data_IF_880596126664
#
_entry.id   IF_880596126664
#
_cell.length_a   1.000
_cell.length_b   1.000
_cell.length_c   1.000
_cell.angle_alpha   90.00
_cell.angle_beta   90.00
_cell.angle_gamma   90.00
#
_symmetry.space_group_name_H-M   'P 1'
#
loop_
_entity.id
_entity.type
_entity.pdbx_description
1 polymer ?
#
# COMPACT_ATOMS: atom_id res chain seq x y z
N UNK A 1 45.76 8.22 9.16
CA UNK A 1 45.03 8.67 10.00
C UNK A 1 43.40 9.15 9.23
N UNK A 2 43.95 10.44 8.62
CA UNK A 2 42.95 10.22 7.28
C UNK A 2 42.81 9.50 6.33
N UNK A 3 43.54 8.26 5.58
CA UNK A 3 43.53 7.62 4.76
C UNK A 3 42.33 6.44 5.30
N UNK A 4 42.95 6.01 6.76
CA UNK A 4 42.29 4.78 7.55
C UNK A 4 40.94 4.70 7.41
N UNK A 5 40.05 6.23 7.93
CA UNK A 5 39.02 6.91 7.49
C UNK A 5 38.24 6.53 6.44
N UNK A 6 38.81 7.08 5.54
CA UNK A 6 38.13 6.56 3.97
C UNK A 6 38.31 5.06 3.87
N UNK A 7 39.26 4.49 3.89
CA UNK A 7 39.44 2.95 3.78
C UNK A 7 38.01 2.12 4.75
N UNK A 8 38.09 2.38 5.87
CA UNK A 8 37.19 2.34 6.72
C UNK A 8 35.55 2.14 6.37
N UNK A 9 35.63 3.65 5.68
CA UNK A 9 34.05 3.34 4.84
C UNK A 9 33.88 2.74 3.35
N UNK A 10 34.92 2.70 3.08
CA UNK A 10 34.88 1.78 1.80
C UNK A 10 34.60 0.51 2.22
N UNK A 11 35.23 -0.26 3.00
CA UNK A 11 35.28 -1.52 3.91
C UNK A 11 34.46 -1.68 4.62
N UNK A 12 33.03 -0.46 4.62
CA UNK A 12 31.72 -0.68 5.84
C UNK A 12 32.02 -0.66 7.34
N UNK A 13 33.21 -0.89 7.64
CA UNK A 13 33.58 -1.06 9.09
C UNK A 13 32.95 0.35 10.07
N UNK A 14 31.65 0.42 9.96
CA UNK A 14 31.21 1.09 11.33
C UNK A 14 32.00 1.29 12.38
N UNK A 15 32.04 0.03 13.25
CA UNK A 15 33.22 0.05 14.56
C UNK A 15 34.65 1.29 14.30
N UNK A 16 34.75 1.14 13.19
CA UNK A 16 36.34 1.62 12.63
C UNK A 16 36.19 3.02 12.67
N UNK A 17 34.69 3.48 12.06
CA UNK A 17 34.34 4.70 11.88
C UNK A 17 33.91 5.32 12.92
N UNK A 18 33.09 4.85 13.91
CA UNK A 18 32.86 5.18 15.62
C UNK A 18 33.85 5.91 16.18
N UNK A 19 34.96 5.10 15.80
CA UNK A 19 36.45 5.27 16.75
C UNK A 19 37.13 6.78 15.88
N UNK A 20 36.72 7.24 14.69
CA UNK A 20 37.17 8.20 14.17
C UNK A 20 36.27 9.47 13.93
N UNK A 21 35.36 9.25 14.89
CA UNK A 21 33.68 10.60 14.58
C UNK A 21 34.20 11.82 14.39
N UNK A 22 35.46 12.47 15.05
CA UNK A 22 36.14 13.32 14.47
C UNK A 22 36.81 13.81 13.57
N UNK A 23 36.70 12.69 12.29
CA UNK A 23 36.78 12.84 10.89
C UNK A 23 35.53 13.21 10.12
N UNK A 24 34.53 13.38 10.77
CA UNK A 24 32.74 13.44 9.99
C UNK A 24 33.09 15.02 9.16
N UNK A 25 32.64 15.07 7.79
CA UNK A 25 32.95 16.27 7.15
C UNK A 25 34.28 16.33 6.74
N UNK A 26 35.29 15.62 6.91
CA UNK A 26 36.23 16.10 6.28
C UNK A 26 36.78 15.11 4.48
N UNK A 27 37.67 15.69 3.73
CA UNK A 27 36.78 14.86 2.38
C UNK A 27 38.90 14.88 2.05
N UNK A 28 38.52 13.92 0.91
CA UNK A 28 39.92 13.47 0.28
C UNK A 28 40.03 14.17 -0.66
N UNK A 29 41.38 13.22 -1.57
CA UNK A 29 42.03 14.10 -3.11
C UNK A 29 40.59 14.67 -3.84
N UNK A 30 39.91 13.88 -3.74
CA UNK A 30 38.89 14.03 -4.99
C UNK A 30 37.67 14.82 -4.00
N UNK A 31 37.45 15.54 -2.92
CA UNK A 31 36.54 15.91 -2.47
C UNK A 31 35.38 15.36 -1.76
N UNK A 32 36.05 13.73 -2.24
CA UNK A 32 34.70 12.73 -1.61
C UNK A 32 34.46 13.17 0.37
N UNK A 33 33.30 12.84 0.42
CA UNK A 33 33.12 12.40 1.92
C UNK A 33 33.43 10.92 2.41
N UNK A 34 33.67 11.00 3.41
CA UNK A 34 33.31 9.48 3.53
C UNK A 34 31.90 8.54 3.59
N UNK A 35 31.10 9.21 3.45
CA UNK A 35 29.56 8.98 3.30
C UNK A 35 29.57 8.86 1.48
N UNK A 36 30.14 9.35 0.87
CA UNK A 36 30.28 8.89 -0.76
C UNK A 36 31.01 8.18 -0.83
N UNK A 37 31.89 8.04 -0.30
CA UNK A 37 32.67 6.02 -0.29
C UNK A 37 32.16 5.22 0.14
N UNK A 38 31.30 5.14 1.23
CA UNK A 38 30.78 4.56 2.19
C UNK A 38 29.47 3.97 1.30
N UNK A 39 28.30 4.95 0.66
CA UNK A 39 27.06 4.44 0.08
C UNK A 39 27.11 3.85 -1.63
N UNK A 40 28.94 4.48 -1.93
CA UNK A 40 29.20 4.15 -3.41
C UNK A 40 30.28 2.29 -3.68
N UNK A 41 30.38 2.15 -2.49
CA UNK A 41 30.50 0.84 -1.84
C UNK A 41 29.40 -0.14 -1.70
N UNK A 42 28.22 0.26 -1.81
CA UNK A 42 27.28 -0.31 -1.59
C UNK A 42 26.70 -0.73 -0.04
N UNK A 43 27.46 -0.09 0.84
CA UNK A 43 27.08 0.17 2.23
C UNK A 43 25.47 1.08 2.57
N UNK A 44 25.02 0.77 3.56
CA UNK A 44 23.60 1.89 3.77
C UNK A 44 23.20 1.45 5.22
N UNK A 45 23.87 0.91 5.82
CA UNK A 45 23.58 0.50 7.40
C UNK A 45 23.91 2.04 8.15
N UNK A 46 23.24 2.23 8.55
CA UNK A 46 23.20 3.23 10.03
C UNK A 46 23.56 4.93 9.61
N UNK A 47 23.14 5.18 8.00
CA UNK A 47 23.17 6.44 7.24
C UNK A 47 23.16 7.62 8.38
N UNK A 48 22.29 7.61 9.24
CA UNK A 48 22.38 8.66 10.61
C UNK A 48 23.63 8.97 11.26
N UNK A 49 24.22 8.03 11.22
CA UNK A 49 25.84 8.38 11.55
C UNK A 49 26.33 9.38 10.94
N UNK A 50 26.48 9.71 9.34
CA UNK A 50 26.50 10.61 8.24
C UNK A 50 25.84 11.70 8.39
N UNK A 51 24.62 12.23 9.21
CA UNK A 51 24.04 13.38 8.87
C UNK A 51 24.80 14.84 8.76
N UNK A 52 25.79 15.01 9.24
CA UNK A 52 26.70 15.77 8.66
C UNK A 52 27.08 16.15 7.62
N UNK A 53 27.52 14.92 6.74
CA UNK A 53 27.90 14.90 5.28
C UNK A 53 27.09 14.82 4.43
N UNK A 54 25.56 14.18 4.94
CA UNK A 54 24.84 14.83 3.86
C UNK A 54 24.39 16.26 3.27
N UNK A 55 24.32 15.90 1.69
CA UNK A 55 23.97 17.24 0.85
C UNK A 55 25.22 17.91 0.50
N UNK A 56 26.33 17.48 1.06
CA UNK A 56 27.64 17.82 0.45
C UNK A 56 28.43 17.64 -0.88
N UNK A 57 28.55 18.53 -1.40
CA UNK A 57 29.17 18.02 -2.63
C UNK A 57 31.09 17.97 -3.25
N UNK A 58 31.14 16.84 -3.48
CA UNK A 58 32.81 16.26 -4.15
C UNK A 58 33.16 17.59 -4.92
N UNK A 59 34.16 17.39 -5.26
CA UNK A 59 34.87 18.64 -6.56
C UNK A 59 34.33 18.65 -8.10
N UNK A 60 33.73 17.55 -8.04
CA UNK A 60 33.32 17.55 -9.14
C UNK A 60 31.24 17.75 -9.42
N UNK A 61 31.02 18.41 -8.15
CA UNK A 61 29.72 18.77 -7.62
C UNK A 61 28.40 17.41 -7.52
N UNK A 62 29.26 16.55 -7.16
CA UNK A 62 28.39 15.55 -7.53
C UNK A 62 27.97 14.73 -5.90
N UNK A 63 27.13 14.88 -5.13
CA UNK A 63 26.39 14.37 -4.07
C UNK A 63 26.58 12.58 -4.26
N UNK A 64 26.40 12.52 -2.41
CA UNK A 64 26.73 10.94 -1.98
C UNK A 64 25.70 9.71 -2.74
N UNK A 65 24.04 10.64 -3.13
CA UNK A 65 23.17 9.90 -3.67
C UNK A 65 23.61 9.27 -5.27
N UNK A 66 24.32 10.22 -5.91
CA UNK A 66 24.59 10.00 -7.31
C UNK A 66 25.62 8.75 -7.54
N UNK A 67 26.44 8.56 -6.47
CA UNK A 67 27.55 7.53 -6.02
C UNK A 67 26.37 5.95 -5.48
N UNK A 68 25.31 6.37 -4.96
CA UNK A 68 24.68 5.16 -4.18
C UNK A 68 23.63 4.80 -5.48
N UNK A 69 23.23 5.71 -6.26
CA UNK A 69 22.40 5.10 -7.86
C UNK A 69 23.59 4.39 -8.58
N UNK A 70 25.09 5.05 -8.63
CA UNK A 70 26.04 4.11 -9.60
C UNK A 70 26.24 2.33 -9.18
N UNK A 71 26.15 2.88 -7.60
CA UNK A 71 26.42 1.43 -7.09
C UNK A 71 25.18 0.65 -7.01
N UNK A 72 24.05 1.19 -7.85
CA UNK A 72 22.87 0.10 -7.53
C UNK A 72 22.24 0.08 -6.17
N UNK A 73 22.87 1.08 -5.33
CA UNK A 73 22.48 0.82 -3.67
C UNK A 73 20.78 1.24 -3.17
N UNK A 74 19.96 0.43 -3.51
CA UNK A 74 18.66 0.96 -3.42
C UNK A 74 18.18 1.49 -1.63
N UNK A 75 18.95 0.39 -0.56
CA UNK A 75 18.72 0.96 0.96
C UNK A 75 19.52 2.17 0.82
N UNK A 76 20.51 2.61 0.49
CA UNK A 76 21.29 3.91 0.86
C UNK A 76 20.26 5.40 0.46
N UNK A 77 20.16 5.13 -1.69
CA UNK A 77 19.05 5.90 -1.88
C UNK A 77 17.78 6.40 -1.20
N UNK A 78 16.93 5.28 -0.17
CA UNK A 78 16.10 5.58 0.22
C UNK A 78 16.64 6.41 1.44
N UNK A 79 17.60 6.48 2.16
CA UNK A 79 18.41 6.96 3.18
C UNK A 79 18.44 8.77 2.90
N UNK A 80 19.11 8.77 1.44
CA UNK A 80 19.41 9.90 1.62
C UNK A 80 18.40 11.23 0.50
N UNK A 81 16.93 10.47 0.78
CA UNK A 81 16.05 11.47 0.33
C UNK A 81 16.82 12.90 0.59
N UNK A 82 17.22 14.11 1.57
CA UNK A 82 17.64 15.36 1.47
C UNK A 82 18.24 15.60 0.51
N UNK A 83 19.16 14.72 -0.36
CA UNK A 83 19.76 14.72 -1.28
C UNK A 83 18.97 14.80 -2.98
N UNK A 84 17.64 14.85 -2.84
CA UNK A 84 16.85 14.54 -4.01
C UNK A 84 16.21 15.86 -4.83
N UNK A 85 16.97 17.19 -4.17
CA UNK A 85 16.58 18.14 -4.62
C UNK A 85 17.54 19.19 -5.17
N UNK A 86 18.96 17.92 -4.85
CA UNK A 86 20.23 18.27 -5.53
C UNK A 86 20.50 18.28 -7.07
N UNK A 87 20.75 19.17 -7.45
CA UNK A 87 20.97 19.24 -9.35
C UNK A 87 22.43 19.05 -9.27
N UNK A 88 22.55 17.79 -10.58
CA UNK A 88 23.88 17.13 -10.96
C UNK A 88 23.83 17.52 -12.62
N UNK A 89 24.26 18.58 -13.53
CA UNK A 89 24.41 19.24 -14.60
C UNK A 89 23.01 19.33 -15.08
N UNK A 90 22.07 19.75 -14.03
CA UNK A 90 20.76 20.48 -14.65
C UNK A 90 19.77 19.56 -14.15
N UNK A 91 20.47 18.42 -13.87
CA UNK A 91 19.30 16.82 -13.25
C UNK A 91 18.99 17.21 -12.07
N UNK A 92 17.88 16.71 -11.49
CA UNK A 92 18.07 16.03 -9.98
C UNK A 92 18.56 15.11 -9.54
N UNK A 93 18.65 14.73 -8.16
CA UNK A 93 19.07 13.54 -7.52
C UNK A 93 17.65 12.54 -8.21
N UNK A 94 16.68 13.17 -7.83
CA UNK A 94 15.32 12.18 -7.58
C UNK A 94 15.31 11.82 -9.22
N UNK A 95 15.39 12.88 -10.23
CA UNK A 95 15.17 12.68 -11.99
C UNK A 95 16.21 11.83 -12.24
N UNK A 96 17.50 11.46 -11.73
CA UNK A 96 18.73 10.78 -11.87
C UNK A 96 18.01 9.23 -11.72
N UNK A 97 17.44 9.01 -10.88
CA UNK A 97 17.07 7.75 -9.67
C UNK A 97 15.63 7.73 -10.78
N UNK A 98 14.68 8.49 -10.73
CA UNK A 98 13.38 7.91 -12.14
C UNK A 98 13.97 7.23 -13.11
N UNK A 99 15.51 7.85 -13.69
CA UNK A 99 15.71 7.25 -15.34
C UNK A 99 16.19 6.29 -14.90
N UNK A 100 17.41 5.72 -13.73
CA UNK A 100 17.66 4.62 -13.50
C UNK A 100 16.81 3.44 -13.33
N UNK A 101 15.82 3.87 -12.70
CA UNK A 101 14.59 3.18 -12.16
C UNK A 101 13.67 2.81 -13.56
N UNK A 102 13.84 3.45 -14.61
CA UNK A 102 13.16 2.48 -15.52
C UNK A 102 14.01 2.24 -16.89
N UNK A 103 15.58 2.64 -16.76
CA UNK A 103 16.29 1.55 -17.39
C UNK A 103 16.55 0.36 -17.00
N UNK A 104 16.18 0.04 -16.02
CA UNK A 104 16.67 -0.89 -14.94
C UNK A 104 15.37 -1.86 -15.13
N UNK A 105 14.25 -1.66 -15.24
CA UNK A 105 12.74 -2.13 -15.21
C UNK A 105 12.81 -2.47 -16.66
N UNK A 106 13.09 -1.64 -17.94
CA UNK A 106 13.36 -2.09 -18.89
C UNK A 106 14.22 -3.25 -19.98
N UNK A 107 15.78 -3.07 -19.08
CA UNK A 107 16.59 -4.59 -18.83
C UNK A 107 15.84 -5.61 -18.25
N UNK A 108 14.97 -5.99 -17.44
CA UNK A 108 14.13 -7.20 -16.78
C UNK A 108 13.43 -7.23 -17.91
N UNK A 109 12.70 -6.89 -18.31
CA UNK A 109 11.48 -6.88 -19.22
C UNK A 109 12.03 -7.32 -20.23
N UNK A 110 13.18 -7.23 -20.71
CA UNK A 110 13.82 -7.54 -22.30
C UNK A 110 14.37 -9.16 -21.82
N UNK A 111 14.91 -9.42 -20.45
CA UNK A 111 15.70 -10.88 -19.94
C UNK A 111 14.46 -11.50 -19.59
N UNK A 112 13.35 -11.31 -19.02
CA UNK A 112 12.25 -12.49 -19.07
C UNK A 112 11.47 -13.07 -19.94
N UNK A 113 11.84 -13.60 -21.30
CA UNK A 113 11.11 -14.58 -22.31
C UNK A 113 11.73 -16.05 -21.59
N UNK A 114 12.72 -16.49 -20.32
CA UNK A 114 12.65 -17.35 -20.36
C UNK A 114 13.17 -17.90 -18.64
N UNK A 115 12.27 -18.38 -18.03
CA UNK A 115 11.94 -18.65 -16.52
C UNK A 115 12.97 -18.28 -15.09
N UNK A 116 13.03 -16.93 -14.60
CA UNK A 116 12.86 -17.23 -13.40
C UNK A 116 11.90 -17.09 -12.21
N UNK A 117 11.69 -17.91 -10.97
CA UNK A 117 11.12 -17.21 -10.14
C UNK A 117 12.61 -16.48 -8.84
N UNK A 118 11.22 -15.21 -8.17
CA UNK A 118 11.86 -14.97 -7.23
C UNK A 118 13.25 -13.86 -7.21
N UNK A 119 12.84 -12.76 -7.38
CA UNK A 119 13.49 -11.32 -6.61
C UNK A 119 12.18 -9.93 -6.38
N UNK A 120 11.18 -10.00 -5.43
CA UNK A 120 10.38 -9.13 -5.82
C UNK A 120 11.07 -7.72 -4.53
N UNK A 121 12.34 -7.28 -5.32
CA UNK A 121 12.67 -6.13 -4.17
C UNK A 121 12.43 -4.37 -4.43
N UNK A 122 11.29 -4.18 -5.00
CA UNK A 122 10.74 -3.05 -4.83
C UNK A 122 9.25 -2.87 -4.38
N UNK A 123 9.49 -2.46 -3.29
CA UNK A 123 8.30 -1.73 -2.74
C UNK A 123 7.88 -0.50 -3.45
N UNK A 124 6.47 -0.60 -3.05
CA UNK A 124 5.22 0.26 -3.82
C UNK A 124 5.15 1.80 -3.86
N UNK A 125 6.82 2.16 -3.23
CA UNK A 125 7.08 3.40 -3.24
C UNK A 125 7.88 4.17 -4.18
N UNK A 126 8.36 2.99 -4.91
CA UNK A 126 9.00 3.45 -6.29
C UNK A 126 8.18 3.92 -7.51
N UNK A 127 6.79 2.92 -7.21
CA UNK A 127 5.82 3.51 -8.31
C UNK A 127 5.20 4.84 -7.76
N UNK A 128 5.20 5.66 -6.89
CA UNK A 128 4.61 6.90 -6.89
C UNK A 128 5.49 7.94 -6.87
N UNK A 129 6.48 7.93 -7.12
CA UNK A 129 7.71 8.44 -7.74
C UNK A 129 7.53 9.38 -9.65
N UNK A 130 6.60 7.74 -10.53
CA UNK A 130 6.88 8.27 -11.51
C UNK A 130 5.78 9.21 -12.01
N UNK A 131 4.56 10.32 -11.52
CA UNK A 131 3.90 10.87 -12.07
C UNK A 131 4.44 12.27 -12.54
N UNK A 132 3.74 12.76 -14.25
CA UNK A 132 4.67 14.02 -14.28
C UNK A 132 3.48 15.51 -13.67
N UNK A 133 3.80 16.13 -14.34
CA UNK A 133 3.32 17.49 -13.54
C UNK A 133 2.87 18.82 -14.56
N UNK A 134 1.58 18.97 -14.63
CA UNK A 134 1.27 19.34 -16.17
C UNK A 134 1.05 21.15 -15.46
N UNK A 135 2.33 22.22 -16.28
CA UNK A 135 2.19 23.72 -16.48
C UNK A 135 0.76 24.30 -17.08
N UNK A 136 -0.11 25.04 -16.88
CA UNK A 136 -1.26 25.76 -17.88
C UNK A 136 -1.00 27.25 -17.91
N UNK A 137 -2.03 27.23 -18.85
CA UNK A 137 -1.98 28.96 -19.46
C UNK A 137 -3.42 29.26 -19.35
N UNK A 138 -3.48 30.91 -19.16
CA UNK A 138 -4.82 31.85 -19.84
C UNK A 138 -6.72 31.62 -19.06
N UNK A 139 -7.06 32.55 -18.69
CA UNK A 139 -7.97 33.02 -18.43
C UNK A 139 -9.20 33.32 -18.60
N UNK A 140 -10.57 33.01 -18.38
CA UNK A 140 -11.26 34.30 -17.85
C UNK A 140 -12.18 33.89 -16.94
N UNK A 141 -13.64 35.04 -16.40
CA UNK A 141 -13.76 34.85 -15.21
C UNK A 141 -15.37 35.43 -15.72
N UNK A 142 -16.55 34.50 -14.95
CA UNK A 142 -18.17 35.48 -14.26
C UNK A 142 -18.29 34.90 -13.59
N UNK A 143 -18.91 35.43 -12.45
CA UNK A 143 -20.19 35.47 -11.56
C UNK A 143 -20.88 35.61 -11.51
N UNK A 144 -21.60 34.26 -10.66
CA UNK A 144 -23.45 34.30 -10.48
C UNK A 144 -23.56 33.58 -8.97
N UNK A 145 -24.34 33.82 -8.23
CA UNK A 145 -25.35 34.39 -7.08
C UNK A 145 -25.52 33.20 -5.93
N UNK A 146 -25.17 32.61 -4.66
CA UNK A 146 -26.13 31.66 -4.06
C UNK A 146 -27.01 31.18 -3.51
N UNK A 147 -27.10 30.21 -3.64
CA UNK A 147 -28.51 29.22 -3.27
C UNK A 147 -28.91 28.86 -1.66
N UNK A 148 -30.05 29.28 -1.51
CA UNK A 148 -30.67 28.89 0.18
C UNK A 148 -30.19 27.65 1.19
N UNK A 149 -29.80 28.19 2.43
CA UNK A 149 -29.42 26.76 3.49
C UNK A 149 -30.59 25.66 3.74
N UNK A 150 -31.27 26.63 3.63
CA UNK A 150 -32.92 25.33 3.99
C UNK A 150 -32.79 23.84 3.03
N UNK A 151 -32.39 24.32 1.76
CA UNK A 151 -32.10 23.01 0.47
C UNK A 151 -31.16 22.10 1.46
N UNK A 152 -30.20 22.39 2.23
CA UNK A 152 -29.36 21.52 2.72
C UNK A 152 -29.40 20.89 4.26
N UNK A 153 -30.21 21.38 4.63
CA UNK A 153 -30.70 20.50 5.91
C UNK A 153 -31.76 19.71 5.48
N UNK A 154 -32.88 19.01 4.49
CA UNK A 154 -33.41 17.91 4.42
C UNK A 154 -33.08 17.27 3.54
N UNK A 155 -31.76 17.27 2.82
CA UNK A 155 -31.17 16.11 1.91
C UNK A 155 -30.03 15.55 2.67
N UNK A 156 -29.69 15.76 4.08
CA UNK A 156 -28.78 15.25 4.83
C UNK A 156 -28.86 13.65 4.98
N UNK A 157 -29.88 13.25 5.31
CA UNK A 157 -30.00 11.44 5.38
C UNK A 157 -29.88 10.83 4.26
N UNK A 158 -30.60 11.06 3.10
CA UNK A 158 -30.75 10.50 2.02
C UNK A 158 -29.61 10.03 1.38
N UNK A 159 -29.22 11.41 1.30
CA UNK A 159 -27.82 11.95 0.57
C UNK A 159 -26.61 10.68 1.31
N UNK A 160 -26.37 10.73 2.28
CA UNK A 160 -25.95 9.70 3.54
C UNK A 160 -25.79 8.27 3.28
N UNK A 161 -27.17 7.40 2.64
CA UNK A 161 -27.02 6.67 2.34
C UNK A 161 -26.98 5.75 0.83
N UNK A 162 -27.41 6.64 -0.13
CA UNK A 162 -26.91 6.69 -1.67
C UNK A 162 -25.66 6.66 -1.76
N UNK A 163 -24.97 7.29 -0.99
CA UNK A 163 -23.32 7.63 -0.85
C UNK A 163 -22.73 6.73 -0.40
N UNK A 164 -23.25 5.84 0.16
CA UNK A 164 -22.42 4.51 0.90
C UNK A 164 -22.46 3.11 0.46
N UNK A 165 -24.28 2.96 -0.42
CA UNK A 165 -24.25 1.85 -1.36
C UNK A 165 -23.67 2.02 -2.74
N UNK A 166 -23.39 3.30 -3.00
CA UNK A 166 -22.66 3.26 -4.72
C UNK A 166 -21.40 3.51 -4.63
N UNK A 167 -20.58 3.51 -3.18
CA UNK A 167 -19.07 3.44 -3.04
C UNK A 167 -18.66 1.61 -2.70
N UNK A 168 -20.07 1.18 -2.36
CA UNK A 168 -19.71 -0.05 -1.85
C UNK A 168 -19.86 -1.02 -3.07
N UNK A 169 -21.24 -0.71 -3.90
CA UNK A 169 -20.91 -1.18 -5.43
C UNK A 169 -20.26 -1.50 -6.42
N UNK A 170 -19.03 -0.37 -6.28
CA UNK A 170 -18.29 0.49 -7.41
C UNK A 170 -17.33 -0.82 -6.97
N UNK A 171 -16.80 -1.16 -5.50
CA UNK A 171 -15.39 -2.12 -5.42
C UNK A 171 -16.18 -3.64 -5.11
N UNK A 172 -17.63 -3.94 -5.06
CA UNK A 172 -18.10 -5.27 -5.14
C UNK A 172 -19.31 -5.12 -6.07
N UNK A 173 -18.78 -4.88 -7.30
CA UNK A 173 -20.03 -5.96 -8.10
C UNK A 173 -19.56 -5.39 -9.26
N UNK A 174 -19.84 -6.57 -10.57
CA UNK A 174 -20.92 -7.14 -10.37
C UNK A 174 -21.26 -8.61 -9.82
N UNK A 175 -21.53 -8.87 -8.78
CA UNK A 175 -21.99 -10.13 -8.10
C UNK A 175 -22.19 -9.63 -6.81
N UNK A 176 -23.60 -9.18 -6.49
CA UNK A 176 -23.78 -7.99 -5.27
C UNK A 176 -23.62 -9.17 -3.89
N UNK A 177 -23.81 -10.21 -4.50
CA UNK A 177 -24.12 -11.21 -3.27
C UNK A 177 -22.97 -11.95 -2.69
N UNK A 178 -21.83 -11.81 -3.47
CA UNK A 178 -20.53 -12.03 -3.28
C UNK A 178 -19.98 -12.27 -1.97
N UNK A 179 -19.61 -11.26 -1.34
CA UNK A 179 -18.87 -11.61 0.13
C UNK A 179 -19.32 -12.37 1.54
N UNK A 180 -20.54 -11.32 1.59
CA UNK A 180 -21.50 -12.05 2.64
C UNK A 180 -22.06 -13.56 2.42
N UNK A 181 -22.28 -13.96 0.79
CA UNK A 181 -22.90 -15.30 0.65
C UNK A 181 -21.18 -16.10 0.13
N UNK A 182 -20.30 -15.53 0.03
CA UNK A 182 -18.56 -16.04 -0.15
C UNK A 182 -18.72 -16.63 0.92
N UNK A 183 -18.64 -15.55 2.18
CA UNK A 183 -18.24 -16.36 3.33
C UNK A 183 -19.43 -17.45 3.96
N UNK A 184 -20.52 -17.30 3.77
CA UNK A 184 -21.71 -18.26 4.32
C UNK A 184 -21.58 -19.23 2.96
N UNK A 185 -20.98 -19.66 1.88
CA UNK A 185 -20.43 -20.39 0.62
C UNK A 185 -19.72 -21.21 1.37
N UNK A 186 -18.31 -20.31 1.77
CA UNK A 186 -17.21 -20.77 2.81
C UNK A 186 -17.69 -21.64 4.23
N UNK A 187 -18.05 -20.87 4.61
CA UNK A 187 -18.79 -21.29 5.85
C UNK A 187 -19.67 -22.86 6.04
N UNK A 188 -20.22 -22.41 4.82
CA UNK A 188 -21.04 -24.25 4.18
C UNK A 188 -20.16 -24.90 3.95
N UNK A 189 -18.97 -24.81 3.00
CA UNK A 189 -17.59 -25.25 2.26
C UNK A 189 -17.02 -25.91 3.45
N UNK A 190 -16.80 -25.36 4.69
CA UNK A 190 -16.15 -25.90 5.57
C UNK A 190 -17.02 -26.97 6.36
N UNK A 191 -18.14 -27.53 6.18
CA UNK A 191 -18.17 -28.87 6.37
C UNK A 191 -17.90 -29.77 5.45
N UNK A 192 -17.26 -29.76 4.37
CA UNK A 192 -17.10 -30.82 3.42
C UNK A 192 -15.14 -30.23 3.38
N UNK A 193 -14.75 -31.93 3.46
CA UNK A 193 -13.10 -31.97 4.18
C UNK A 193 -12.45 -31.63 2.61
N UNK A 194 -13.08 -31.87 1.83
CA UNK A 194 -12.05 -31.88 0.41
C UNK A 194 -11.78 -29.75 -0.20
N UNK A 195 -12.71 -29.23 0.41
CA UNK A 195 -12.56 -28.18 -0.44
C UNK A 195 -11.82 -26.92 0.65
N UNK A 196 -11.24 -28.02 1.69
CA UNK A 196 -10.37 -27.15 2.40
C UNK A 196 -9.65 -26.00 1.91
N UNK A 197 -8.13 -26.77 1.06
CA UNK A 197 -7.22 -25.51 0.44
C UNK A 197 -8.11 -24.67 -0.25
N UNK A 198 -8.57 -24.92 -1.09
CA UNK A 198 -9.40 -24.11 -2.26
C UNK A 198 -10.37 -23.11 -1.19
N UNK A 199 -11.12 -23.07 0.47
CA UNK A 199 -11.51 -22.07 1.02
C UNK A 199 -10.54 -21.12 1.58
N UNK A 200 -9.37 -21.95 1.71
CA UNK A 200 -7.70 -21.24 2.17
C UNK A 200 -7.35 -20.39 1.03
N UNK A 201 -7.36 -20.24 -0.07
CA UNK A 201 -6.74 -20.25 -1.49
C UNK A 201 -7.90 -18.40 -1.56
N UNK A 202 -9.39 -18.87 -1.20
CA UNK A 202 -10.24 -18.42 -1.72
C UNK A 202 -10.16 -17.17 0.05
N UNK A 203 -9.78 -17.31 0.76
CA UNK A 203 -9.54 -16.39 1.34
C UNK A 203 -8.18 -15.15 1.57
N UNK A 204 -7.24 -16.25 1.08
CA UNK A 204 -6.03 -15.59 0.73
C UNK A 204 -6.18 -14.24 -0.46
N UNK A 205 -6.91 -14.51 -1.02
CA UNK A 205 -7.17 -13.74 -2.23
C UNK A 205 -8.09 -12.30 -2.15
N UNK A 206 -9.46 -12.67 -0.55
CA UNK A 206 -10.01 -11.70 -0.18
C UNK A 206 -8.78 -10.81 1.00
N UNK A 207 -8.17 -11.63 1.54
CA UNK A 207 -7.42 -10.35 2.53
C UNK A 207 -6.63 -9.52 1.67
N UNK A 208 -6.10 -10.21 0.51
CA UNK A 208 -4.88 -9.48 -0.42
C UNK A 208 -5.99 -8.71 -1.10
N UNK A 209 -7.40 -8.58 -1.32
CA UNK A 209 -7.85 -7.72 -2.13
C UNK A 209 -7.95 -6.49 -1.31
N UNK A 210 -8.74 -6.81 0.27
CA UNK A 210 -9.23 -5.82 1.32
C UNK A 210 -7.87 -4.90 1.81
N UNK A 211 -6.44 -5.91 1.87
CA UNK A 211 -5.46 -5.11 1.80
C UNK A 211 -4.90 -3.93 1.05
N UNK A 212 -5.17 -4.40 -0.02
CA UNK A 212 -5.05 -3.03 -1.24
C UNK A 212 -6.31 -2.12 -1.26
N UNK A 213 -7.23 -2.36 -0.87
CA UNK A 213 -8.33 -1.12 -0.14
C UNK A 213 -7.83 -0.68 0.83
N UNK A 214 -7.48 -1.35 1.81
CA UNK A 214 -7.07 -0.61 3.04
C UNK A 214 -5.93 0.19 2.93
N UNK A 215 -5.00 0.26 2.19
CA UNK A 215 -4.15 0.79 1.73
C UNK A 215 -4.30 1.72 0.96
N UNK A 216 -5.15 1.88 -0.14
CA UNK A 216 -5.81 2.75 -1.21
C UNK A 216 -6.73 3.81 0.10
N UNK A 217 -7.75 3.48 0.70
CA UNK A 217 -8.20 4.48 1.70
C UNK A 217 -6.90 5.13 2.53
N UNK A 218 -5.94 4.54 3.00
CA UNK A 218 -4.97 4.94 3.74
C UNK A 218 -4.17 5.89 2.98
N UNK A 219 -4.40 5.97 2.01
CA UNK A 219 -3.32 6.87 1.14
C UNK A 219 -4.02 7.90 0.94
N UNK A 220 -5.10 7.82 0.33
CA UNK A 220 -5.71 8.79 -0.16
C UNK A 220 -6.58 10.03 1.17
N UNK A 221 -6.21 9.36 2.46
CA UNK A 221 -6.85 10.04 3.64
C UNK A 221 -5.59 11.00 4.03
N UNK A 222 -4.17 10.15 4.14
CA UNK A 222 -3.20 10.86 4.15
C UNK A 222 -2.83 12.18 3.21
N UNK A 223 -3.30 11.81 2.03
CA UNK A 223 -2.91 12.76 0.85
C UNK A 223 -2.86 14.32 1.18
N UNK A 224 -1.86 15.36 1.04
CA UNK A 224 -2.44 16.70 1.60
C UNK A 224 -2.83 17.25 0.10
N UNK A 225 -3.03 16.47 -0.55
CA UNK A 225 -3.44 17.17 -1.96
C UNK A 225 -5.17 15.87 -1.91
N UNK A 226 -5.37 15.23 -1.45
CA UNK A 226 -6.78 14.86 -1.01
C UNK A 226 -7.95 15.77 -1.42
N UNK A 227 -8.20 17.40 -1.57
CA UNK A 227 -8.95 18.30 -2.21
C UNK A 227 -8.43 18.38 -3.57
N UNK A 228 -7.12 18.18 -3.91
CA UNK A 228 -7.23 18.27 -5.52
C UNK A 228 -7.87 17.23 -6.06
N UNK A 229 -7.34 15.56 -5.57
CA UNK A 229 -7.82 14.44 -6.14
C UNK A 229 -9.13 14.55 -6.60
N UNK A 230 -10.05 15.29 -5.53
CA UNK A 230 -11.41 15.27 -5.37
C UNK A 230 -11.96 16.12 -6.83
N UNK A 231 -10.77 17.62 -6.04
CA UNK A 231 -11.35 18.52 -7.45
C UNK A 231 -11.21 18.31 -8.77
N UNK A 232 -10.41 17.00 -8.96
CA UNK A 232 -10.02 16.74 -10.49
C UNK A 232 -10.43 15.41 -11.02
N UNK A 233 -11.17 14.63 -9.93
CA UNK A 233 -11.88 13.60 -10.20
C UNK A 233 -12.71 13.56 -11.33
N UNK A 234 -13.11 14.49 -11.83
CA UNK A 234 -13.87 14.59 -13.59
C UNK A 234 -12.66 14.47 -14.67
N UNK A 235 -11.54 15.29 -13.94
CA UNK A 235 -10.51 15.23 -15.15
C UNK A 235 -9.94 13.90 -15.21
N UNK A 236 -9.71 13.43 -14.09
CA UNK A 236 -9.17 12.30 -14.18
C UNK A 236 -9.69 10.74 -14.67
N UNK A 237 -11.60 11.12 -14.43
CA UNK A 237 -12.14 10.30 -15.01
C UNK A 237 -11.93 10.36 -17.17
N UNK A 238 -11.61 11.20 -17.39
CA UNK A 238 -11.89 12.07 -18.84
C UNK A 238 -10.07 11.32 -19.63
N UNK A 239 -9.44 11.49 -18.43
CA UNK A 239 -8.33 11.36 -18.66
C UNK A 239 -7.66 9.75 -18.77
N UNK A 240 -8.14 8.97 -17.80
CA UNK A 240 -7.92 7.60 -17.24
C UNK A 240 -7.34 6.83 -18.46
N UNK A 241 -7.64 6.80 -19.44
CA UNK A 241 -6.24 6.11 -20.55
C UNK A 241 -4.85 6.44 -20.52
N UNK A 242 -4.96 7.40 -19.83
CA UNK A 242 -3.25 7.58 -20.07
C UNK A 242 -2.57 7.15 -18.88
N UNK A 243 -3.17 6.75 -18.19
CA UNK A 243 -2.88 6.21 -16.78
C UNK A 243 -1.92 4.34 -17.17
N UNK A 244 -0.28 4.56 -16.90
CA UNK A 244 0.12 3.20 -17.04
C UNK A 244 -0.41 2.08 -16.41
N UNK A 245 -1.38 1.86 -16.38
CA UNK A 245 -1.79 0.76 -15.23
C UNK A 245 -2.72 -0.57 -16.63
N UNK A 246 -3.09 -1.91 -16.40
CA UNK A 246 -3.75 -2.17 -16.53
C UNK A 246 -5.45 -2.02 -17.02
N UNK A 247 -5.63 -2.41 -18.33
CA UNK A 247 -7.20 -2.02 -18.29
C UNK A 247 -8.26 -2.08 -17.64
N UNK A 248 -8.08 -3.33 -16.90
CA UNK A 248 -9.26 -3.54 -15.20
C UNK A 248 -8.82 -2.16 -14.14
N UNK A 249 -7.73 -2.16 -14.19
CA UNK A 249 -7.02 -0.59 -12.71
C UNK A 249 -8.02 0.44 -13.96
N UNK A 250 -7.78 1.07 -15.09
CA UNK A 250 -7.96 1.97 -15.35
C UNK A 250 -9.61 2.08 -15.38
N UNK A 251 -10.42 0.50 -15.77
CA UNK A 251 -12.14 0.90 -15.57
C UNK A 251 -12.11 1.28 -14.39
N UNK A 252 -11.90 0.18 -13.34
CA UNK A 252 -11.73 0.47 -12.02
C UNK A 252 -11.54 2.42 -11.27
N UNK A 253 -10.35 2.69 -11.70
CA UNK A 253 -10.28 4.19 -11.63
C UNK A 253 -11.10 5.52 -12.18
N UNK A 254 -11.87 5.01 -13.37
CA UNK A 254 -12.46 5.62 -14.00
C UNK A 254 -13.85 5.30 -13.24
N UNK A 255 -14.28 4.46 -13.43
CA UNK A 255 -15.93 4.24 -12.19
C UNK A 255 -15.74 4.94 -11.13
N UNK A 256 -14.63 4.88 -10.43
CA UNK A 256 -14.41 5.53 -8.51
C UNK A 256 -14.52 7.00 -8.78
N UNK A 257 -13.75 7.70 -9.87
CA UNK A 257 -13.84 8.95 -10.42
C UNK A 257 -15.21 9.50 -10.80
N UNK A 258 -15.57 8.65 -11.89
CA UNK A 258 -17.07 9.23 -12.17
C UNK A 258 -17.94 9.28 -11.11
N UNK A 259 -17.80 8.19 -10.15
CA UNK A 259 -18.82 7.89 -9.05
C UNK A 259 -18.72 9.39 -7.86
N UNK A 260 -17.28 9.10 -7.67
CA UNK A 260 -16.76 10.39 -6.77
C UNK A 260 -17.37 11.47 -6.94
N UNK A 261 -17.24 12.13 -8.53
CA UNK A 261 -17.60 13.24 -9.40
C UNK A 261 -19.32 13.63 -9.43
N UNK A 262 -19.96 12.28 -9.25
CA UNK A 262 -21.26 12.45 -9.33
C UNK A 262 -22.01 13.12 -7.78
N UNK A 263 -21.09 12.26 -6.62
CA UNK A 263 -21.47 12.30 -5.69
C UNK A 263 -21.45 13.93 -5.21
N UNK A 264 -19.95 14.02 -5.04
CA UNK A 264 -19.76 15.65 -5.34
C UNK A 264 -20.47 16.72 -5.64
N UNK A 265 -21.13 16.62 -7.16
CA UNK A 265 -22.28 17.24 -7.66
C UNK A 265 -23.24 17.46 -6.82
N UNK A 266 -24.05 15.93 -6.60
CA UNK A 266 -25.78 16.14 -5.82
C UNK A 266 -25.49 16.60 -4.51
N UNK A 267 -24.26 16.80 -3.76
CA UNK A 267 -23.92 17.18 -2.70
C UNK A 267 -23.82 18.84 -2.95
N UNK A 268 -23.66 19.40 -3.99
CA UNK A 268 -23.44 20.81 -4.35
C UNK A 268 -21.61 21.53 -4.16
N UNK A 269 -20.91 20.05 -3.80
CA UNK A 269 -19.64 20.43 -3.51
C UNK A 269 -18.62 20.60 -4.64
N UNK A 270 -19.36 20.40 -6.61
CA UNK A 270 -19.01 20.59 -7.57
C UNK A 270 -20.12 21.06 -8.22
N UNK A 271 -19.89 22.34 -8.63
CA UNK A 271 -20.69 23.43 -9.65
C UNK A 271 -20.44 23.27 -10.74
N UNK A 272 -20.65 22.93 -11.66
CA UNK A 272 -20.28 22.51 -13.26
C UNK A 272 -20.46 23.64 -13.81
N UNK A 273 -19.15 23.59 -14.50
CA UNK A 273 -18.79 25.37 -15.25
C UNK A 273 -17.95 26.16 -14.35
N UNK A 274 -17.50 25.93 -13.47
CA UNK A 274 -17.06 26.48 -12.94
C UNK A 274 -15.31 26.49 -12.75
N UNK A 275 -13.72 26.87 -13.46
CA UNK A 275 -13.04 26.24 -13.23
C UNK A 275 -12.13 26.71 -11.89
N UNK A 276 -12.22 26.28 -11.01
CA UNK A 276 -11.93 26.42 -9.26
C UNK A 276 -10.65 26.53 -9.82
N UNK A 277 -10.01 27.57 -9.52
CA UNK A 277 -8.35 28.02 -9.29
C UNK A 277 -8.04 28.08 -8.28
N UNK A 278 -9.16 28.16 -7.27
CA UNK A 278 -9.16 28.48 -5.72
C UNK A 278 -10.08 28.07 -5.02
N UNK A 279 -9.92 26.62 -4.93
CA UNK A 279 -11.13 25.98 -4.00
C UNK A 279 -10.64 26.05 -2.51
N UNK A 280 -9.46 26.22 -1.92
CA UNK A 280 -8.46 26.00 -0.71
C UNK A 280 -8.97 27.57 -0.01
N UNK A 281 -10.05 28.62 -0.26
CA UNK A 281 -10.26 29.84 0.09
C UNK A 281 -11.94 30.12 0.81
N UNK A 282 -12.53 28.74 0.02
CA UNK A 282 -14.02 29.27 1.20
C UNK A 282 -13.83 28.67 2.69
N UNK A 283 -14.34 29.13 3.44
CA UNK A 283 -14.55 28.86 4.54
C UNK A 283 -15.48 27.52 5.27
N UNK A 284 -16.08 27.43 4.48
CA UNK A 284 -16.71 25.72 4.17
C UNK A 284 -15.93 24.74 3.72
N UNK A 285 -15.18 24.90 3.08
CA UNK A 285 -14.55 23.54 2.45
C UNK A 285 -13.98 22.61 3.58
N UNK A 286 -13.14 23.19 4.48
CA UNK A 286 -12.46 22.63 5.54
C UNK A 286 -13.99 21.45 6.60
N UNK A 287 -14.81 21.65 6.54
CA UNK A 287 -16.18 21.46 7.37
C UNK A 287 -16.57 20.27 6.43
N UNK A 288 -17.16 20.55 5.41
CA UNK A 288 -17.25 19.39 3.99
C UNK A 288 -16.31 18.80 4.10
N UNK A 289 -15.09 18.95 3.83
CA UNK A 289 -14.05 17.74 3.74
C UNK A 289 -13.90 17.01 4.87
N UNK A 290 -13.83 17.61 6.54
CA UNK A 290 -13.76 16.57 7.69
C UNK A 290 -15.18 15.97 7.79
N UNK A 291 -15.82 15.98 7.01
CA UNK A 291 -16.94 15.13 6.68
C UNK A 291 -16.36 13.71 5.43
N UNK A 292 -16.43 14.07 4.17
CA UNK A 292 -15.41 13.33 4.01
C UNK A 292 -14.15 12.27 4.95
N UNK A 293 -13.67 13.12 5.43
CA UNK A 293 -12.78 12.12 5.96
C UNK A 293 -13.01 11.35 6.66
N UNK A 294 -13.99 11.46 7.65
CA UNK A 294 -15.10 11.07 8.86
C UNK A 294 -15.18 9.64 8.21
N UNK A 295 -15.45 9.63 6.80
CA UNK A 295 -16.71 9.01 6.04
C UNK A 295 -15.61 7.71 5.87
N UNK A 296 -14.34 8.14 5.01
CA UNK A 296 -13.27 7.44 4.52
C UNK A 296 -12.84 6.81 5.93
N UNK A 297 -12.22 7.08 6.49
CA UNK A 297 -11.98 6.47 7.80
C UNK A 297 -12.52 5.55 9.02
N UNK A 298 -14.01 6.02 8.81
CA UNK A 298 -15.29 5.13 9.35
C UNK A 298 -15.02 4.11 8.66
N UNK A 299 -15.22 4.11 6.80
CA UNK A 299 -14.93 2.86 6.35
C UNK A 299 -13.95 2.00 5.91
N UNK A 300 -12.21 2.44 6.27
CA UNK A 300 -10.81 2.10 6.29
C UNK A 300 -10.68 1.47 7.49
N UNK A 301 -11.41 1.53 8.91
CA UNK A 301 -12.15 0.93 9.91
C UNK A 301 -12.54 -0.07 10.08
N UNK A 302 -13.92 -0.30 9.07
CA UNK A 302 -14.37 -1.35 8.99
C UNK A 302 -13.83 -2.42 8.21
N UNK A 303 -13.07 -2.26 6.69
CA UNK A 303 -12.36 -2.61 5.79
C UNK A 303 -10.93 -3.91 7.23
N UNK A 304 -10.69 -2.40 7.77
CA UNK A 304 -9.55 -3.54 8.18
C UNK A 304 -9.88 -4.00 9.57
N UNK A 305 -11.17 -4.12 9.85
CA UNK A 305 -11.46 -4.85 10.89
C UNK A 305 -12.23 -6.50 10.58
N UNK A 306 -12.34 -5.87 9.02
CA UNK A 306 -12.55 -7.20 8.12
C UNK A 306 -11.56 -8.07 8.25
N UNK A 307 -10.28 -7.27 7.47
CA UNK A 307 -8.93 -8.14 7.30
C UNK A 307 -8.81 -8.80 8.64
N UNK A 308 -8.98 -7.74 9.61
CA UNK A 308 -8.47 -8.74 11.57
C UNK A 308 -9.33 -9.91 10.81
N UNK A 309 -10.38 -9.87 10.94
CA UNK A 309 -11.39 -11.28 11.15
C UNK A 309 -11.35 -12.54 10.21
N UNK A 310 -10.77 -12.59 8.80
CA UNK A 310 -10.17 -12.99 7.73
C UNK A 310 -8.81 -13.64 8.14
N UNK A 311 -8.20 -12.53 8.77
CA UNK A 311 -6.78 -12.88 9.32
C UNK A 311 -7.10 -14.25 10.35
N UNK A 312 -7.95 -13.90 11.39
CA UNK A 312 -8.34 -14.74 12.33
C UNK A 312 -8.99 -16.16 11.55
N UNK A 313 -9.82 -15.95 11.16
CA UNK A 313 -10.34 -17.57 10.12
C UNK A 313 -9.38 -17.76 9.76
N UNK A 314 -8.20 -17.03 8.69
CA UNK A 314 -6.64 -18.16 8.40
C UNK A 314 -6.31 -19.08 9.31
N UNK A 315 -6.04 -18.40 10.64
CA UNK A 315 -5.54 -19.15 11.73
C UNK A 315 -5.70 -20.02 11.87
N UNK A 316 -7.46 -20.29 12.55
CA UNK A 316 -8.53 -21.28 13.19
C UNK A 316 -8.28 -22.58 11.74
N UNK A 317 -8.27 -22.02 10.65
CA UNK A 317 -8.67 -22.74 9.34
C UNK A 317 -6.95 -23.56 9.28
N UNK A 318 -5.71 -22.92 9.69
CA UNK A 318 -4.30 -23.84 9.75
C UNK A 318 -4.37 -24.92 10.86
N UNK A 319 -5.17 -24.35 11.69
CA UNK A 319 -4.77 -25.41 12.97
C UNK A 319 -6.29 -26.37 12.61
N UNK A 320 -6.98 -26.38 12.00
CA UNK A 320 -7.74 -27.34 11.44
C UNK A 320 -7.72 -28.51 10.85
N UNK A 321 -6.93 -27.85 9.69
CA UNK A 321 -5.86 -28.91 8.58
C UNK A 321 -4.93 -29.52 8.97
N UNK A 322 -4.03 -28.76 10.15
CA UNK A 322 -3.46 -29.90 10.91
C UNK A 322 -3.77 -30.81 11.66
N UNK A 323 -4.57 -30.51 12.37
CA UNK A 323 -5.80 -31.79 13.43
C UNK A 323 -6.54 -32.63 12.71
N UNK A 324 -7.02 -32.42 11.40
CA UNK A 324 -7.30 -33.15 10.95
C UNK A 324 -5.92 -34.24 10.62
N UNK A 325 -5.17 -33.62 9.52
CA UNK A 325 -3.72 -34.37 8.98
C UNK A 325 -3.77 -35.07 10.13
N UNK A 326 -3.34 -34.86 11.34
CA UNK A 326 -3.21 -35.61 12.83
C UNK A 326 -4.01 -36.78 12.67
N UNK A 327 -5.30 -36.56 12.87
CA UNK A 327 -6.23 -37.94 12.97
C UNK A 327 -6.44 -38.89 12.02
N UNK A 328 -5.69 -37.91 10.36
CA UNK A 328 -6.32 -39.51 9.48
C UNK A 328 -4.75 -39.99 9.65
N UNK A 329 -3.78 -39.71 9.81
CA UNK A 329 -2.51 -40.16 10.21
C UNK A 329 -2.60 -41.53 11.12
N UNK A 330 -3.35 -40.85 12.31
CA UNK A 330 -3.74 -41.74 13.46
C UNK A 330 -4.34 -43.27 13.08
N UNK A 331 -5.48 -42.72 12.17
CA UNK A 331 -6.61 -44.01 11.42
C UNK A 331 -5.50 -44.87 10.37
N UNK A 332 -4.48 -44.04 9.98
CA UNK A 332 -3.49 -45.16 9.09
C UNK A 332 -3.01 -45.54 9.52
N UNK A 333 -2.58 -45.57 11.05
CA UNK A 333 -1.34 -46.30 11.85
C UNK A 333 -2.90 -47.57 12.58
N UNK A 334 -3.58 -47.96 12.66
CA UNK A 334 -4.80 -48.34 12.88
C UNK A 334 -5.76 -48.35 14.08
N UNK A 335 -5.46 -47.17 15.00
CA UNK A 335 -5.64 -46.16 15.96
C UNK A 335 -7.47 -46.25 16.61
N UNK A 336 -7.63 -46.74 15.43
CA UNK A 336 -9.41 -47.16 15.66
C UNK A 336 -9.30 -48.35 15.99
N UNK A 337 -8.71 -49.45 15.86
CA UNK A 337 -8.69 -50.71 16.35
C UNK A 337 -8.17 -50.98 17.71
N UNK A 338 -7.66 -49.81 18.27
CA UNK A 338 -6.92 -49.89 19.67
C UNK A 338 -8.13 -50.17 20.85
N UNK A 339 -7.87 -50.16 21.85
CA UNK A 339 -8.48 -50.47 22.87
C UNK A 339 -8.63 -48.89 23.47
N UNK A 340 -10.00 -48.39 24.00
CA UNK A 340 -10.07 -46.96 24.58
C UNK A 340 -9.39 -46.46 25.70
N UNK A 341 -8.30 -47.30 26.16
CA UNK A 341 -7.65 -46.96 27.51
C UNK A 341 -6.55 -46.64 26.53
N UNK A 342 -6.01 -46.84 25.66
CA UNK A 342 -4.91 -46.84 24.67
C UNK A 342 -4.18 -45.54 24.77
N UNK A 343 -3.30 -45.00 24.99
CA UNK A 343 -2.45 -43.46 25.04
C UNK A 343 -3.02 -42.91 23.72
N UNK A 344 -2.80 -43.98 22.39
CA UNK A 344 -2.94 -43.32 20.87
C UNK A 344 -5.04 -43.44 20.70
N UNK A 345 -5.53 -43.63 21.35
CA UNK A 345 -7.17 -43.54 21.10
C UNK A 345 -7.28 -42.41 21.88
N UNK A 346 -6.65 -42.33 23.13
CA UNK A 346 -7.13 -40.76 24.04
C UNK A 346 -6.49 -39.63 22.94
N UNK A 347 -5.15 -39.75 22.23
CA UNK A 347 -4.82 -38.67 21.23
C UNK A 347 -5.12 -38.83 20.27
N UNK A 348 -6.07 -39.16 19.69
CA UNK A 348 -7.08 -39.44 18.55
C UNK A 348 -8.15 -38.69 18.91
N UNK A 349 -9.06 -38.88 20.42
CA UNK A 349 -9.70 -38.21 20.25
C UNK A 349 -10.03 -36.98 20.98
N UNK A 350 -8.79 -36.50 21.80
CA UNK A 350 -8.47 -34.84 21.60
C UNK A 350 -8.21 -33.98 20.48
N UNK A 351 -7.60 -34.73 19.60
CA UNK A 351 -7.31 -33.61 18.29
C UNK A 351 -9.04 -33.75 17.59
N UNK A 352 -9.72 -34.56 17.74
CA UNK A 352 -11.29 -34.84 17.20
C UNK A 352 -11.97 -33.81 17.61
N UNK A 353 -11.48 -33.14 19.15
CA UNK A 353 -12.10 -32.84 20.21
C UNK A 353 -12.08 -31.23 19.88
N UNK A 354 -10.52 -31.14 19.67
CA UNK A 354 -9.79 -29.94 18.92
C UNK A 354 -10.34 -29.60 17.58
N UNK A 355 -10.81 -30.64 16.61
CA UNK A 355 -11.69 -30.36 15.55
C UNK A 355 -12.59 -29.70 15.65
N UNK A 356 -13.65 -30.21 16.34
CA UNK A 356 -14.79 -29.35 16.19
C UNK A 356 -14.96 -28.22 17.01
N UNK A 357 -14.07 -27.56 18.56
CA UNK A 357 -13.34 -26.74 19.10
C UNK A 357 -13.36 -25.38 17.96
N UNK A 358 -12.60 -25.83 17.27
CA UNK A 358 -12.02 -24.91 15.78
C UNK A 358 -13.22 -24.55 15.04
N UNK A 359 -14.42 -25.52 14.94
CA UNK A 359 -15.28 -25.15 14.06
C UNK A 359 -16.11 -24.33 14.65
N UNK A 360 -16.21 -24.60 15.67
CA UNK A 360 -17.11 -23.72 16.56
C UNK A 360 -16.78 -22.28 16.73
N UNK A 361 -15.42 -21.94 16.89
CA UNK A 361 -14.59 -20.79 16.47
C UNK A 361 -14.57 -20.30 15.47
N UNK A 362 -14.66 -20.97 14.17
CA UNK A 362 -14.50 -20.40 12.85
C UNK A 362 -16.20 -20.08 12.89
N UNK A 363 -17.16 -20.71 13.20
CA UNK A 363 -19.13 -20.12 12.93
C UNK A 363 -18.83 -18.91 14.26
N UNK A 364 -18.09 -18.95 15.12
CA UNK A 364 -18.29 -17.74 16.34
C UNK A 364 -17.60 -16.34 15.58
N UNK A 365 -16.79 -16.55 14.66
CA UNK A 365 -15.88 -15.45 13.47
C UNK A 365 -16.45 -14.55 12.98
N UNK A 366 -17.45 -16.06 12.02
CA UNK A 366 -18.58 -15.54 11.01
C UNK A 366 -19.91 -14.99 11.27
N UNK A 367 -20.00 -15.74 12.41
CA UNK A 367 -21.90 -14.75 12.82
C UNK A 367 -21.44 -13.87 13.32
N UNK A 368 -20.22 -13.17 13.98
CA UNK A 368 -20.33 -11.90 14.38
C UNK A 368 -19.75 -11.09 13.58
N UNK A 369 -19.62 -11.41 11.72
CA UNK A 369 -19.21 -11.10 11.25
C UNK A 369 -20.17 -10.26 10.28
N UNK A 370 -21.14 -11.25 10.09
CA UNK A 370 -22.81 -10.86 9.94
C UNK A 370 -23.72 -9.81 10.59
N UNK A 371 -23.52 -9.49 11.72
CA UNK A 371 -24.00 -8.44 12.72
C UNK A 371 -23.26 -7.21 12.24
#
# INVERSE_FOLDING_TARGET
MTEDWFRAAYAGDLQALKGCRGLLGTRDSEGRTALMRYVGAGHSIELSFFEREMGLLDFKGIPAMKYAIDARNVAAIMGLQPEFTIMINGVTCQELFRAWIRDTYSEAVREDVGDIKEHSLLSESALLLSMPIPLKDQEHSTSIQAMPEELLERLRPELFNSLLDELHECVCSPEEDSTSSSLMRLGKSLAQEYEAEECRRQLRGLVAHHLRLSTLYGSIVRHPTLPLFVLNASQIADAYHWLPCTPERQEFIRVLCMRLTRLLRENGLYLTGTSYITPLHDPQYHSKLSIIEKVISKKARRVHDEIQRLQSLELVYTDYTASIQACRWLEEQGVLQAPRDSPEFHTYELQRLRCKTLLIDAKGITTNALK
#
